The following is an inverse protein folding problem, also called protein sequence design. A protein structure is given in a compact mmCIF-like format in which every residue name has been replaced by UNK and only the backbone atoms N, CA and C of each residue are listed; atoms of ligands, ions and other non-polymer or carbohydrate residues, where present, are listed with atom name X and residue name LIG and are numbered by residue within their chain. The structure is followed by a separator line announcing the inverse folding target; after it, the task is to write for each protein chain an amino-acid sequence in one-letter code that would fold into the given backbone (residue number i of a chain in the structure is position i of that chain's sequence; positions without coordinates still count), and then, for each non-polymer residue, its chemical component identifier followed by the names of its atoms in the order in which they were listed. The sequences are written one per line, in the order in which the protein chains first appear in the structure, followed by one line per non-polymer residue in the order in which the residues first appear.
data_IF_825590130785
#
_entry.id   IF_825590130785
#
_cell.length_a   1.000
_cell.length_b   1.000
_cell.length_c   1.000
_cell.angle_alpha   90.00
_cell.angle_beta   90.00
_cell.angle_gamma   90.00
#
_symmetry.space_group_name_H-M   'P 1'
#
loop_
_entity.id
_entity.type
_entity.pdbx_description
1 polymer ?
#
# COMPACT_ATOMS: atom_id res chain seq x y z
N UNK A 1 -8.91 12.42 4.90
CA UNK A 1 -9.92 11.82 6.14
C UNK A 1 -8.93 11.34 7.73
N UNK A 2 -8.15 11.49 7.80
CA UNK A 2 -7.22 11.61 9.11
C UNK A 2 -6.32 12.17 9.19
N UNK A 3 -5.36 12.45 7.63
CA UNK A 3 -4.52 14.02 7.46
C UNK A 3 -5.19 14.81 7.21
N UNK A 4 -6.37 15.39 6.94
CA UNK A 4 -6.61 16.78 6.92
C UNK A 4 -7.50 16.95 8.57
N UNK A 5 -7.86 16.16 9.14
CA UNK A 5 -7.71 16.64 10.56
C UNK A 5 -6.71 16.07 11.87
N UNK A 6 -5.47 16.09 11.41
CA UNK A 6 -4.02 15.77 12.00
C UNK A 6 -4.50 16.49 13.38
N UNK A 7 -4.67 17.65 13.28
CA UNK A 7 -4.80 18.70 14.78
C UNK A 7 -5.62 18.35 15.69
N UNK A 8 -6.99 17.79 15.35
CA UNK A 8 -7.88 17.36 15.80
C UNK A 8 -7.54 15.96 16.26
N UNK A 9 -7.28 15.20 15.97
CA UNK A 9 -6.49 13.95 16.58
C UNK A 9 -5.41 13.85 16.92
N UNK A 10 -4.41 14.89 17.30
CA UNK A 10 -3.92 15.47 18.54
C UNK A 10 -4.23 15.95 19.55
N UNK A 11 -5.08 16.65 19.20
CA UNK A 11 -5.74 17.54 20.45
C UNK A 11 -6.40 16.12 21.08
N UNK A 12 -7.20 15.56 20.63
CA UNK A 12 -8.03 14.07 20.81
C UNK A 12 -7.19 13.50 21.85
N UNK A 13 -5.26 12.89 20.96
CA UNK A 13 -4.86 12.24 22.17
C UNK A 13 -4.12 12.73 23.24
N UNK A 14 -3.66 14.26 23.19
CA UNK A 14 -3.71 15.22 24.23
C UNK A 14 -4.50 15.48 25.52
N UNK A 15 -5.95 14.98 25.11
CA UNK A 15 -6.91 15.57 25.72
C UNK A 15 -6.82 13.94 27.22
N UNK A 16 -6.84 12.98 26.55
CA UNK A 16 -6.84 11.73 27.01
C UNK A 16 -5.77 11.65 28.19
N UNK A 17 -6.07 10.77 29.02
CA UNK A 17 -5.70 10.73 30.40
C UNK A 17 -4.50 9.33 30.23
N UNK A 18 -5.12 8.44 29.10
CA UNK A 18 -3.98 7.43 29.05
C UNK A 18 -3.64 7.03 27.83
N UNK A 19 -3.06 6.05 27.36
CA UNK A 19 -2.83 5.46 25.92
C UNK A 19 -4.06 4.94 25.48
N UNK A 20 -4.94 3.92 26.75
CA UNK A 20 -6.10 3.22 26.14
C UNK A 20 -7.11 4.11 26.02
N UNK A 21 -7.63 5.52 27.11
CA UNK A 21 -8.35 6.43 26.50
C UNK A 21 -8.38 6.60 25.14
N UNK A 22 -6.80 7.26 24.87
CA UNK A 22 -6.93 7.72 23.50
C UNK A 22 -7.21 6.86 22.27
N UNK A 23 -6.67 5.81 22.36
CA UNK A 23 -7.11 4.65 21.49
C UNK A 23 -8.69 4.76 21.28
N UNK A 24 -9.61 4.41 22.51
CA UNK A 24 -10.76 4.25 22.30
C UNK A 24 -11.29 5.12 21.99
N UNK A 25 -11.11 6.65 22.22
CA UNK A 25 -11.61 7.77 21.93
C UNK A 25 -10.91 8.19 20.20
N UNK A 26 -10.19 7.56 19.61
CA UNK A 26 -9.66 7.47 18.42
C UNK A 26 -10.42 6.55 17.43
N UNK A 27 -11.10 5.33 18.20
CA UNK A 27 -11.89 4.65 17.76
C UNK A 27 -13.32 5.01 17.65
N UNK A 28 -13.99 5.62 18.60
CA UNK A 28 -15.62 6.49 18.61
C UNK A 28 -15.05 7.34 17.76
N UNK A 29 -14.08 8.80 17.92
CA UNK A 29 -14.40 9.68 17.37
C UNK A 29 -14.40 10.06 15.82
N UNK A 30 -13.25 8.94 15.43
CA UNK A 30 -13.01 9.26 13.71
C UNK A 30 -13.49 7.90 13.02
N UNK A 31 -14.12 6.98 13.78
CA UNK A 31 -14.62 5.85 13.42
C UNK A 31 -13.20 4.76 13.07
N UNK A 32 -12.29 5.07 13.59
CA UNK A 32 -10.84 4.23 13.28
C UNK A 32 -11.11 3.14 13.57
N UNK A 33 -10.33 1.62 12.95
CA UNK A 33 -10.37 0.67 13.68
C UNK A 33 -9.19 0.15 14.69
N UNK A 34 -9.12 -0.34 15.41
CA UNK A 34 -7.79 -0.92 16.34
C UNK A 34 -6.80 -0.96 16.05
N UNK A 35 -6.50 -1.36 14.69
CA UNK A 35 -5.36 -1.12 14.36
C UNK A 35 -5.18 0.26 13.54
N UNK A 36 -5.64 0.82 13.01
CA UNK A 36 -5.60 1.98 12.66
C UNK A 36 -5.48 3.17 13.64
N UNK A 37 -5.90 2.96 14.89
CA UNK A 37 -6.01 3.58 16.37
C UNK A 37 -4.15 3.41 16.80
N UNK A 38 -4.41 2.12 16.48
CA UNK A 38 -2.67 1.57 17.35
C UNK A 38 -1.70 2.18 16.51
N UNK A 39 -1.47 2.16 15.20
CA UNK A 39 -1.08 2.93 14.03
C UNK A 39 -0.67 3.98 14.35
N UNK A 40 -2.02 5.09 14.48
CA UNK A 40 -1.71 6.55 14.88
C UNK A 40 -1.01 6.59 16.00
N UNK A 41 -1.43 6.33 17.19
CA UNK A 41 -0.31 5.81 18.61
C UNK A 41 0.83 5.80 18.53
N UNK A 42 1.08 4.55 17.47
CA UNK A 42 3.04 5.12 17.08
C UNK A 42 3.60 5.27 16.22
N UNK A 43 2.62 6.43 15.47
CA UNK A 43 3.23 7.37 14.91
C UNK A 43 4.51 8.61 15.34
N UNK A 44 5.57 8.87 14.76
CA UNK A 44 6.20 9.43 15.58
C UNK A 44 5.83 11.60 14.57
N UNK A 45 6.44 12.45 15.48
CA UNK A 45 5.95 13.69 15.52
C UNK A 45 6.45 13.92 14.01
N UNK A 46 7.94 13.38 13.62
CA UNK A 46 8.13 13.91 12.45
C UNK A 46 7.32 13.57 11.08
N UNK A 47 6.87 12.66 11.45
CA UNK A 47 5.97 12.22 10.08
C UNK A 47 4.57 13.18 10.24
N UNK A 48 4.83 13.89 11.13
CA UNK A 48 3.82 15.44 9.96
C UNK A 48 4.70 16.73 9.87
N UNK A 49 5.48 16.79 9.46
CA UNK A 49 6.20 17.37 8.18
C UNK A 49 5.29 17.37 7.57
N UNK A 50 5.04 18.58 6.27
CA UNK A 50 4.89 18.26 5.25
C UNK A 50 5.26 17.67 4.11
N UNK A 51 6.66 17.20 4.26
CA UNK A 51 7.22 16.46 2.52
C UNK A 51 6.74 15.15 3.89
N UNK A 52 6.68 14.76 4.68
CA UNK A 52 6.32 13.64 5.18
C UNK A 52 5.02 13.14 5.19
N UNK A 53 3.92 13.91 5.15
CA UNK A 53 2.70 14.10 5.07
C UNK A 53 2.59 13.50 3.41
N UNK A 54 2.80 14.34 2.56
CA UNK A 54 3.01 14.00 1.18
C UNK A 54 3.39 12.90 0.53
N UNK A 55 4.69 12.56 0.78
CA UNK A 55 4.84 10.63 0.81
C UNK A 55 3.60 9.85 0.92
N UNK A 56 3.04 10.00 2.74
CA UNK A 56 1.78 9.75 2.99
C UNK A 56 0.87 9.31 2.16
N UNK A 57 0.42 10.75 1.61
CA UNK A 57 -0.75 10.60 0.62
C UNK A 57 -0.01 10.18 -1.21
N UNK A 58 0.93 10.06 -1.58
CA UNK A 58 1.43 9.88 -2.80
C UNK A 58 1.40 8.00 -2.25
N UNK A 59 1.73 7.40 -0.85
CA UNK A 59 1.97 6.15 -0.99
C UNK A 59 0.04 5.40 -1.12
N UNK A 60 -0.51 6.28 -0.61
CA UNK A 60 -1.97 6.04 -0.76
C UNK A 60 -2.55 5.59 -1.87
N UNK A 61 -2.00 6.87 -2.54
CA UNK A 61 -2.27 6.67 -4.07
C UNK A 61 -1.76 6.02 -5.28
N UNK A 62 -0.52 5.19 -4.83
CA UNK A 62 0.15 4.86 -5.44
C UNK A 62 -0.20 3.03 -4.95
N UNK A 63 -1.17 2.79 -3.92
CA UNK A 63 -1.18 1.70 -3.35
C UNK A 63 -3.05 1.57 -3.86
N UNK A 64 -3.74 2.38 -4.07
CA UNK A 64 -5.24 2.12 -4.67
C UNK A 64 -5.09 2.15 -6.12
N UNK A 65 -3.73 2.82 -6.94
CA UNK A 65 -3.39 2.30 -8.24
C UNK A 65 -3.34 0.87 -8.64
N UNK A 66 -2.52 0.41 -7.36
CA UNK A 66 -1.80 -1.06 -7.65
C UNK A 66 -2.91 -1.99 -7.77
N UNK A 67 -3.74 -1.62 -6.57
CA UNK A 67 -4.89 -2.43 -5.94
C UNK A 67 -6.39 -2.91 -7.46
N UNK A 68 -5.79 -0.86 -7.85
CA UNK A 68 -7.29 -1.40 -9.13
C UNK A 68 -6.19 -2.17 -10.52
N UNK A 69 -5.39 -2.14 -10.55
CA UNK A 69 -4.57 -2.69 -11.68
C UNK A 69 -4.47 -4.46 -11.28
N UNK A 70 -3.73 -5.09 -9.96
CA UNK A 70 -4.10 -6.06 -10.09
C UNK A 70 -6.12 -6.47 -9.88
N UNK A 71 -6.51 -5.63 -9.15
CA UNK A 71 -7.85 -6.70 -9.34
C UNK A 71 -8.35 -6.54 -10.98
N UNK A 72 -7.89 -5.54 -12.03
CA UNK A 72 -8.36 -5.71 -13.31
C UNK A 72 -7.72 -6.70 -13.96
N UNK A 73 -6.23 -7.24 -13.30
CA UNK A 73 -5.43 -8.51 -13.74
C UNK A 73 -6.51 -9.63 -12.75
N UNK A 74 -6.77 -9.52 -11.88
CA UNK A 74 -7.88 -11.14 -11.23
C UNK A 74 -9.29 -11.02 -12.23
N UNK A 75 -9.57 -10.21 -13.04
CA UNK A 75 -11.24 -9.85 -13.71
C UNK A 75 -11.04 -10.66 -14.63
N UNK A 76 -9.33 -10.41 -15.15
CA UNK A 76 -9.20 -11.06 -17.12
C UNK A 76 -8.15 -12.26 -17.19
N UNK A 77 -8.64 -13.24 -17.67
CA UNK A 77 -7.65 -14.34 -17.95
C UNK A 77 -7.17 -14.25 -19.19
N UNK A 78 -7.34 -12.96 -20.30
CA UNK A 78 -6.34 -12.89 -21.17
C UNK A 78 -5.15 -11.69 -20.59
N UNK A 79 -5.42 -11.03 -19.76
CA UNK A 79 -4.68 -10.22 -19.12
C UNK A 79 -3.63 -11.19 -18.33
N UNK A 80 -3.95 -12.13 -17.68
CA UNK A 80 -3.44 -13.22 -16.85
C UNK A 80 -2.52 -13.52 -17.31
N UNK A 81 -2.87 -14.11 -19.06
CA UNK A 81 -1.86 -15.03 -20.11
C UNK A 81 -0.84 -14.04 -20.79
N UNK A 82 -0.94 -12.83 -21.20
CA UNK A 82 -0.46 -11.97 -21.64
C UNK A 82 0.93 -11.41 -20.67
N UNK A 83 0.53 -11.12 -19.38
CA UNK A 83 1.91 -10.91 -18.47
C UNK A 83 2.44 -12.13 -18.53
N UNK A 84 2.03 -13.22 -18.30
CA UNK A 84 2.65 -14.98 -18.57
C UNK A 84 3.60 -15.22 -19.61
N UNK A 85 2.84 -14.79 -20.60
CA UNK A 85 4.14 -14.88 -22.20
C UNK A 85 4.83 -13.61 -22.14
N UNK A 86 4.74 -12.24 -21.48
CA UNK A 86 5.34 -11.63 -21.36
C UNK A 86 6.82 -11.64 -20.55
N UNK A 87 6.57 -12.28 -19.29
CA UNK A 87 7.90 -13.18 -18.41
C UNK A 87 8.53 -13.89 -19.10
N UNK A 88 7.76 -14.91 -19.29
CA UNK A 88 8.55 -15.71 -20.10
C UNK A 88 9.23 -15.53 -21.74
N UNK A 89 8.91 -14.42 -22.11
CA UNK A 89 9.47 -13.64 -23.12
C UNK A 89 10.72 -13.55 -23.05
N UNK A 90 10.40 -12.57 -21.65
CA UNK A 90 11.92 -11.57 -20.79
C UNK A 90 12.72 -13.05 -20.83
N UNK A 91 12.65 -14.00 -19.72
CA UNK A 91 13.22 -15.28 -19.42
C UNK A 91 14.24 -15.08 -20.70
N UNK A 92 13.01 -15.67 -21.70
CA UNK A 92 13.93 -16.42 -23.41
C UNK A 92 14.79 -15.58 -23.85
N UNK A 93 14.98 -14.07 -23.68
CA UNK A 93 15.60 -13.11 -24.14
C UNK A 93 16.83 -13.23 -23.73
N UNK A 94 16.52 -13.43 -21.83
CA UNK A 94 18.25 -13.41 -21.02
C UNK A 94 18.31 -14.42 -21.19
N UNK A 95 17.98 -15.83 -20.96
CA UNK A 95 19.25 -16.78 -21.00
C UNK A 95 18.93 -18.07 -22.03
N UNK A 96 17.85 -17.74 -23.30
CA UNK A 96 17.93 -18.54 -24.05
C UNK A 96 19.39 -18.76 -25.04
N UNK A 97 19.06 -20.17 -25.12
CA UNK A 97 20.55 -20.19 -26.00
C UNK A 97 20.09 -20.86 -27.17
N UNK A 98 21.14 -21.32 -28.30
CA UNK A 98 20.59 -21.56 -29.64
C UNK A 98 20.82 -23.59 -29.30
N UNK A 99 19.81 -24.14 -29.82
CA UNK A 99 19.67 -25.25 -30.02
C UNK A 99 21.26 -26.12 -29.98
N UNK A 100 22.01 -26.94 -29.43
CA UNK A 100 23.25 -27.29 -29.37
C UNK A 100 23.32 -28.85 -30.53
N UNK A 101 21.91 -29.41 -30.61
CA UNK A 101 21.81 -30.91 -31.20
C UNK A 101 21.23 -30.62 -32.97
N UNK A 102 22.14 -30.50 -33.67
CA UNK A 102 21.37 -31.20 -35.14
C UNK A 102 20.45 -32.14 -35.19
N UNK A 103 19.17 -31.67 -35.75
CA UNK A 103 18.26 -32.55 -36.05
C UNK A 103 18.44 -33.17 -38.00
N UNK A 104 18.67 -34.40 -38.53
CA UNK A 104 18.65 -35.02 -39.53
C UNK A 104 17.70 -36.19 -40.04
N UNK A 105 16.79 -35.83 -41.15
CA UNK A 105 15.96 -36.38 -41.52
C UNK A 105 15.55 -37.87 -41.41
#
# INVERSE_FOLDING_TARGET
MALDNIDAVIATIKASKSREEAHDNLMVKFSLSDKQSQAILEMQLQRLSGLERQKIEDELTEKLLLIADLKDILASPERINKIIVEEFEEIKDKFGDARKTQVNE
#
